data_IF_613013160618
#
_entry.id   IF_613013160618
#
_cell.length_a   1.000
_cell.length_b   1.000
_cell.length_c   1.000
_cell.angle_alpha   90.00
_cell.angle_beta   90.00
_cell.angle_gamma   90.00
#
_symmetry.space_group_name_H-M   'P 1'
#
loop_
_entity.id
_entity.type
_entity.pdbx_description
1 polymer ?
#
# COMPACT_ATOMS: atom_id res chain seq x y z
N UNK A 1 7.07 -11.94 8.14
CA UNK A 1 6.51 -10.60 7.35
C UNK A 1 6.91 -9.37 8.21
N UNK A 2 8.11 -8.58 7.65
CA UNK A 2 8.79 -7.68 8.36
C UNK A 2 8.46 -6.34 8.31
N UNK A 3 7.18 -6.10 7.38
CA UNK A 3 6.99 -4.44 6.84
C UNK A 3 5.72 -4.40 7.41
N UNK A 4 4.89 -5.24 8.42
CA UNK A 4 3.90 -4.74 9.11
C UNK A 4 4.30 -4.10 10.53
N UNK A 5 3.38 -3.03 10.69
CA UNK A 5 3.17 -2.16 11.89
C UNK A 5 1.47 -1.89 12.22
N UNK A 6 1.35 -1.76 13.54
CA UNK A 6 -0.04 -1.35 14.01
C UNK A 6 -0.40 0.15 13.23
N UNK A 7 -1.31 0.14 12.43
CA UNK A 7 -2.03 1.38 11.52
C UNK A 7 -0.90 1.26 10.15
N UNK A 8 -0.45 0.04 9.74
CA UNK A 8 -0.28 0.43 8.05
C UNK A 8 -1.52 0.11 7.30
N UNK A 9 -2.66 -0.95 7.69
CA UNK A 9 -3.48 -0.73 7.01
C UNK A 9 -4.06 0.86 6.51
N UNK A 10 -4.35 1.31 7.71
CA UNK A 10 -5.54 3.03 8.21
C UNK A 10 -4.03 3.47 7.32
N UNK A 11 -2.96 3.68 7.45
CA UNK A 11 -2.09 4.85 7.00
C UNK A 11 -2.14 4.38 5.45
N UNK A 12 -2.15 3.34 5.06
CA UNK A 12 -1.84 2.97 3.14
C UNK A 12 -3.23 3.58 2.41
N UNK A 13 -4.42 3.41 3.13
CA UNK A 13 -5.43 3.69 3.00
C UNK A 13 -5.93 5.20 2.50
N UNK A 14 -5.42 5.97 4.04
CA UNK A 14 -5.52 7.37 3.99
C UNK A 14 -5.01 8.17 2.82
N UNK A 15 -3.40 7.63 2.86
CA UNK A 15 -2.79 8.13 1.82
C UNK A 15 -3.51 8.12 0.23
N UNK A 16 -3.52 6.94 0.05
CA UNK A 16 -4.94 6.80 -1.39
C UNK A 16 -5.78 7.31 -1.48
N UNK A 17 -6.63 7.09 -0.44
CA UNK A 17 -8.13 8.39 -0.35
C UNK A 17 -7.68 9.82 -0.52
N UNK A 18 -6.69 10.07 0.45
CA UNK A 18 -6.48 11.64 -0.16
C UNK A 18 -5.75 11.97 -1.14
N UNK A 19 -4.84 11.29 -1.59
CA UNK A 19 -4.55 11.68 -2.88
C UNK A 19 -5.68 11.43 -3.84
N UNK A 20 -6.36 10.22 -4.48
CA UNK A 20 -7.41 9.97 -5.19
C UNK A 20 -8.31 11.00 -5.36
N UNK A 21 -9.27 11.05 -4.20
CA UNK A 21 -10.43 11.82 -3.64
C UNK A 21 -9.90 13.67 -4.23
N UNK A 22 -8.64 14.14 -3.49
CA UNK A 22 -8.01 15.23 -4.37
C UNK A 22 -7.81 15.21 -6.03
N UNK A 23 -7.34 14.21 -6.64
CA UNK A 23 -6.98 14.37 -8.03
C UNK A 23 -8.00 14.03 -8.74
N UNK A 24 -8.94 12.79 -8.53
CA UNK A 24 -9.99 12.46 -9.23
C UNK A 24 -11.45 12.30 -8.55
N UNK A 25 -11.42 12.70 -7.65
CA UNK A 25 -12.74 13.30 -6.84
C UNK A 25 -13.23 11.41 -6.33
N UNK A 26 -12.52 10.22 -6.21
CA UNK A 26 -12.65 9.30 -5.37
C UNK A 26 -13.09 9.02 -4.41
N UNK A 27 -14.80 8.71 -3.71
CA UNK A 27 -15.15 8.45 -2.81
C UNK A 27 -15.30 6.95 -2.26
N UNK A 28 -16.02 6.63 -1.23
CA UNK A 28 -16.47 5.17 -0.76
C UNK A 28 -16.02 3.97 -1.73
N UNK A 29 -16.19 4.12 -2.64
CA UNK A 29 -16.09 3.13 -3.48
C UNK A 29 -14.85 2.47 -3.44
N UNK A 30 -13.60 3.45 -3.50
CA UNK A 30 -12.14 3.30 -3.91
C UNK A 30 -11.74 2.69 -2.75
N UNK A 31 -11.69 3.51 -1.24
CA UNK A 31 -11.57 3.62 -0.31
C UNK A 31 -11.07 2.40 0.20
N UNK A 32 -13.19 1.77 0.29
CA UNK A 32 -13.30 0.26 0.59
C UNK A 32 -12.45 -0.88 -0.18
N UNK A 33 -12.14 -0.29 -1.49
CA UNK A 33 -11.47 -1.47 -2.49
C UNK A 33 -10.27 -1.87 -1.94
N UNK A 34 -9.59 -0.42 -1.69
CA UNK A 34 -8.21 -0.34 -0.99
C UNK A 34 -7.72 -0.99 0.40
N UNK A 35 -8.70 -0.61 1.19
CA UNK A 35 -8.97 -1.45 2.82
C UNK A 35 -9.00 -2.67 2.59
N UNK A 36 -10.13 -3.39 1.42
CA UNK A 36 -10.40 -4.30 1.40
C UNK A 36 -9.22 -6.02 0.75
N UNK A 37 -8.68 -5.28 -0.09
CA UNK A 37 -7.52 -5.62 -0.76
C UNK A 37 -6.31 -5.62 0.05
N UNK A 38 -6.24 -4.51 0.41
CA UNK A 38 -4.83 -4.37 0.90
C UNK A 38 -4.83 -5.72 2.23
N UNK A 39 -5.93 -5.64 2.75
CA UNK A 39 -6.22 -6.48 4.11
C UNK A 39 -6.21 -8.10 4.04
N UNK A 40 -6.74 -8.22 2.47
CA UNK A 40 -6.70 -9.36 2.16
C UNK A 40 -5.04 -10.04 1.49
N UNK A 41 -4.79 -9.39 0.91
CA UNK A 41 -2.76 -9.08 0.43
C UNK A 41 -1.86 -9.49 1.89
N UNK A 42 -2.74 -8.66 2.92
CA UNK A 42 -1.42 -8.83 4.12
C UNK A 42 -1.49 -10.18 4.89
N UNK A 43 -2.91 -10.65 4.89
CA UNK A 43 -3.41 -11.93 5.29
C UNK A 43 -2.93 -12.96 4.49
N UNK A 44 -3.12 -13.16 3.22
CA UNK A 44 -2.76 -13.72 2.40
C UNK A 44 -1.11 -13.63 1.81
N UNK A 45 -0.28 -12.70 3.11
CA UNK A 45 1.30 -12.46 2.16
C UNK A 45 2.51 -13.79 2.32
N UNK A 46 3.00 -13.98 1.48
CA UNK A 46 3.66 -15.55 0.51
C UNK A 46 4.73 -14.77 1.43
N UNK A 47 5.63 -15.24 2.29
CA UNK A 47 7.23 -14.84 2.84
C UNK A 47 8.02 -15.52 1.91
N UNK A 48 9.02 -14.48 1.43
CA UNK A 48 10.01 -15.02 0.53
C UNK A 48 9.49 -14.71 -0.89
N UNK A 49 7.65 -14.95 -1.41
CA UNK A 49 7.50 -14.30 -3.01
C UNK A 49 7.06 -13.15 -3.01
N UNK A 50 6.13 -12.73 -2.13
CA UNK A 50 5.83 -11.47 -2.01
C UNK A 50 6.31 -10.46 -1.36
N UNK A 51 6.52 -9.25 -1.66
CA UNK A 51 6.98 -8.11 -1.53
C UNK A 51 6.38 -7.09 -0.76
N UNK A 52 6.77 -6.12 0.62
CA UNK A 52 6.24 -4.99 0.43
C UNK A 52 7.61 -4.19 1.11
N UNK A 53 7.63 -2.87 1.22
CA UNK A 53 7.99 -1.80 2.47
C UNK A 53 7.63 -0.48 2.34
N UNK A 54 7.97 0.16 3.71
CA UNK A 54 7.10 1.27 3.98
C UNK A 54 8.51 1.85 4.48
N UNK A 55 8.34 3.44 4.40
CA UNK A 55 8.71 4.35 5.01
C UNK A 55 7.73 5.24 6.17
N UNK A 56 8.62 5.68 6.95
CA UNK A 56 7.52 6.01 8.21
C UNK A 56 8.65 6.89 8.69
N UNK A 57 8.05 8.17 9.14
CA UNK A 57 8.43 9.42 9.86
C UNK A 57 7.86 8.99 11.24
N UNK A 58 8.98 8.72 11.87
CA UNK A 58 9.28 7.59 13.37
C UNK A 58 7.86 6.90 13.36
N UNK A 59 7.25 7.04 15.02
CA UNK A 59 5.90 6.26 14.69
C UNK A 59 4.33 6.65 14.22
N UNK A 60 4.63 8.15 13.91
CA UNK A 60 3.65 8.94 13.53
C UNK A 60 3.07 8.44 12.69
N UNK A 61 3.42 8.71 10.96
CA UNK A 61 3.24 9.43 9.57
C UNK A 61 3.52 8.50 8.92
N UNK A 62 3.11 7.62 7.89
CA UNK A 62 3.51 6.68 7.06
C UNK A 62 3.78 7.79 5.55
N UNK A 63 5.46 7.64 5.45
CA UNK A 63 5.77 8.64 4.22
C UNK A 63 5.37 8.15 2.98
N UNK A 64 5.39 6.68 2.68
CA UNK A 64 4.85 6.00 1.46
C UNK A 64 5.41 4.54 1.69
N UNK A 65 4.34 4.17 0.82
CA UNK A 65 4.46 2.24 0.52
C UNK A 65 4.65 1.78 -0.93
N UNK A 66 5.45 0.80 -1.11
CA UNK A 66 5.82 0.28 -2.25
C UNK A 66 5.54 -2.09 -1.60
N UNK A 67 4.23 -2.25 -2.57
CA UNK A 67 4.24 -3.31 -2.61
C UNK A 67 3.69 -4.54 -4.09
N UNK A 68 4.67 -5.12 -3.64
CA UNK A 68 4.86 -6.15 -5.17
C UNK A 68 3.86 -7.73 -4.95
N UNK A 69 2.88 -8.30 -5.87
CA UNK A 69 2.10 -9.57 -5.44
C UNK A 69 3.05 -10.62 -6.74
N UNK A 70 3.88 -12.13 -6.02
CA UNK A 70 4.37 -12.57 -6.79
C UNK A 70 3.15 -13.21 -7.62
N UNK A 71 3.42 -13.58 -8.48
CA UNK A 71 2.89 -14.19 -9.92
C UNK A 71 1.83 -15.39 -8.94
N UNK A 72 1.03 -15.97 -9.52
CA UNK A 72 0.38 -17.43 -9.02
C UNK A 72 0.89 -18.15 -10.39
N UNK A 73 1.08 -19.41 -9.87
CA UNK A 73 1.56 -20.23 -11.08
C UNK A 73 0.70 -20.27 -12.08
N UNK A 74 1.44 -20.07 -13.40
CA UNK A 74 1.41 -19.90 -14.83
C UNK A 74 1.41 -18.86 -15.34
N UNK A 75 1.28 -17.74 -14.41
CA UNK A 75 1.67 -16.41 -14.55
C UNK A 75 3.46 -15.49 -14.07
N UNK A 76 3.85 -14.69 -15.25
CA UNK A 76 5.36 -14.90 -15.05
C UNK A 76 5.52 -13.49 -14.68
N UNK A 77 4.96 -12.09 -14.15
CA UNK A 77 5.23 -11.13 -14.20
C UNK A 77 4.46 -11.17 -12.66
N UNK A 78 5.07 -10.28 -11.48
CA UNK A 78 4.69 -9.55 -10.36
C UNK A 78 3.75 -8.37 -10.47
N UNK A 79 3.01 -8.20 -9.78
CA UNK A 79 1.53 -7.17 -9.89
C UNK A 79 2.17 -6.01 -8.65
N UNK A 80 2.63 -4.93 -9.35
CA UNK A 80 2.65 -3.75 -8.23
C UNK A 80 1.38 -3.22 -8.12
N UNK A 81 0.93 -3.71 -6.84
CA UNK A 81 -0.07 -2.93 -6.18
C UNK A 81 -0.59 -1.92 -5.54
N UNK A 82 -0.44 -1.69 -4.47
CA UNK A 82 0.02 -0.17 -3.79
C UNK A 82 1.05 0.66 -3.60
N UNK A 83 1.33 1.59 -4.75
CA UNK A 83 2.71 2.36 -4.44
C UNK A 83 2.02 3.72 -4.54
N UNK A 84 2.80 4.49 -3.28
CA UNK A 84 2.04 5.47 -3.16
C UNK A 84 3.38 6.51 -2.03
N UNK A 85 3.61 7.67 -2.54
CA UNK A 85 4.12 8.62 -1.38
C UNK A 85 3.07 9.79 -1.40
N UNK A 86 2.99 10.01 0.36
CA UNK A 86 2.77 11.02 0.62
C UNK A 86 3.02 12.58 0.01
N UNK A 87 2.42 13.11 -0.45
CA UNK A 87 2.87 14.64 -1.00
C UNK A 87 3.77 15.62 -0.21
N UNK A 88 4.16 15.18 0.90
CA UNK A 88 4.89 16.07 1.41
C UNK A 88 5.98 15.97 1.67
N UNK A 89 6.26 14.41 0.87
CA UNK A 89 7.76 13.80 1.12
C UNK A 89 8.22 13.51 -0.56
N UNK A 90 7.05 14.00 -1.56
CA UNK A 90 7.74 13.50 -2.62
C UNK A 90 8.61 14.51 -3.15
N UNK A 91 9.42 13.80 -3.87
CA UNK A 91 10.95 14.52 -4.76
C UNK A 91 11.94 14.33 -3.58
N UNK A 92 12.40 13.06 -2.34
CA UNK A 92 12.84 13.41 -1.57
C UNK A 92 14.10 12.07 -2.16
N UNK A 93 13.88 10.98 -2.95
CA UNK A 93 14.66 9.89 -3.47
C UNK A 93 14.69 8.75 -2.28
#
# INVERSE_FOLDING_TARGET
MNAYRPRLIAEVVRLHSDYYAKHWNFGLPFEAKVALELADFLLGFREGRDFMRNAWQDDARLKGTVSLQAPEDGDDLAHLRWFIVDEAFAGEG
#
